data_IF_183643777393
#
_entry.id   IF_183643777393
#
_cell.length_a   1.000
_cell.length_b   1.000
_cell.length_c   1.000
_cell.angle_alpha   90.00
_cell.angle_beta   90.00
_cell.angle_gamma   90.00
#
_symmetry.space_group_name_H-M   'P 1'
#
loop_
_entity.id
_entity.type
_entity.pdbx_description
1 polymer ?
#
# COMPACT_ATOMS: atom_id res chain seq x y z
N UNK A 1 8.34 9.19 22.16
CA UNK A 1 8.22 10.48 21.43
C UNK A 1 7.60 10.01 20.39
N UNK A 2 6.42 10.41 20.04
CA UNK A 2 5.89 9.87 18.40
C UNK A 2 6.52 11.03 17.35
N UNK A 3 6.94 9.94 16.48
CA UNK A 3 7.30 10.43 15.63
C UNK A 3 6.48 11.03 14.40
N UNK A 4 6.94 12.39 13.53
CA UNK A 4 6.25 12.66 12.47
C UNK A 4 5.65 11.24 11.87
N UNK A 5 5.96 10.45 11.15
CA UNK A 5 6.00 9.45 9.97
C UNK A 5 4.84 8.81 11.02
N UNK A 6 4.82 9.10 12.48
CA UNK A 6 3.78 7.91 13.03
C UNK A 6 2.11 8.15 12.95
N UNK A 7 2.22 9.89 13.45
CA UNK A 7 1.68 10.38 13.04
C UNK A 7 0.48 10.93 11.90
N UNK A 8 1.34 10.89 10.65
CA UNK A 8 1.00 10.69 9.08
C UNK A 8 0.60 9.47 8.98
N UNK A 9 0.80 8.42 9.21
CA UNK A 9 0.54 7.01 9.07
C UNK A 9 -0.71 7.31 9.07
N UNK A 10 -0.75 7.30 11.25
CA UNK A 10 -2.25 7.12 11.62
C UNK A 10 -3.64 8.12 10.76
N UNK A 11 -3.33 9.14 10.40
CA UNK A 11 -3.73 10.27 9.76
C UNK A 11 -4.42 9.56 8.55
N UNK A 12 -3.64 9.27 7.61
CA UNK A 12 -3.98 8.51 6.16
C UNK A 12 -4.58 7.16 6.81
N UNK A 13 -4.55 6.28 8.04
CA UNK A 13 -5.58 5.39 8.14
C UNK A 13 -6.95 6.11 8.53
N UNK A 14 -6.77 6.79 9.58
CA UNK A 14 -8.13 7.67 9.62
C UNK A 14 -8.98 7.83 8.49
N UNK A 15 -8.58 8.68 7.88
CA UNK A 15 -8.98 9.06 6.18
C UNK A 15 -9.53 8.38 5.84
N UNK A 16 -9.11 6.70 5.46
CA UNK A 16 -9.12 5.84 4.55
C UNK A 16 -10.48 5.25 5.34
N UNK A 17 -10.61 4.70 6.87
CA UNK A 17 -11.81 4.31 7.36
C UNK A 17 -12.58 5.29 7.37
N UNK A 18 -12.97 6.87 7.18
CA UNK A 18 -13.66 7.60 7.51
C UNK A 18 -14.51 7.38 5.54
N UNK A 19 -13.66 7.50 4.68
CA UNK A 19 -13.96 7.43 3.32
C UNK A 19 -14.62 5.99 2.89
N UNK A 20 -14.31 4.81 3.45
CA UNK A 20 -14.78 3.60 3.15
C UNK A 20 -16.05 3.65 4.11
N UNK A 21 -15.77 4.24 5.37
CA UNK A 21 -17.27 4.22 5.90
C UNK A 21 -18.27 5.11 5.20
N UNK A 22 -18.18 5.94 4.49
CA UNK A 22 -18.74 7.20 4.00
C UNK A 22 -19.09 6.23 2.04
N UNK A 23 -18.76 5.16 1.76
CA UNK A 23 -19.09 4.39 0.41
C UNK A 23 -19.48 3.34 1.02
N UNK A 24 -19.21 2.53 1.88
CA UNK A 24 -20.02 1.29 2.31
C UNK A 24 -20.87 1.62 3.87
N UNK A 25 -22.07 1.14 3.77
CA UNK A 25 -22.60 1.08 5.06
C UNK A 25 -22.69 0.18 6.08
N UNK A 26 -21.74 -1.05 5.84
CA UNK A 26 -21.47 -2.09 6.65
C UNK A 26 -20.59 -1.96 7.49
N UNK A 27 -20.51 -3.33 8.90
CA UNK A 27 -19.94 -2.99 9.56
C UNK A 27 -18.38 -3.82 9.15
N UNK A 28 -17.78 -3.71 8.06
CA UNK A 28 -16.47 -4.38 8.12
C UNK A 28 -15.48 -2.76 7.32
N UNK A 29 -16.13 -1.50 7.56
CA UNK A 29 -15.10 -0.54 6.92
C UNK A 29 -13.73 -0.63 7.40
N UNK A 30 -13.64 -0.84 8.64
CA UNK A 30 -12.26 -1.27 9.07
C UNK A 30 -11.40 -2.10 8.79
N UNK A 31 -12.01 -3.12 8.38
CA UNK A 31 -11.08 -4.60 7.65
C UNK A 31 -11.05 -3.81 6.20
N UNK A 32 -12.26 -3.25 5.47
CA UNK A 32 -11.81 -3.02 4.56
C UNK A 32 -10.31 -2.21 4.43
N UNK A 33 -10.51 -1.37 5.22
CA UNK A 33 -9.09 0.39 5.65
C UNK A 33 -7.67 -0.74 5.35
N UNK A 34 -7.61 -1.68 6.63
CA UNK A 34 -6.60 -2.36 6.95
C UNK A 34 -6.18 -3.13 5.55
N UNK A 35 -6.68 -3.69 4.71
CA UNK A 35 -6.64 -4.71 3.25
C UNK A 35 -6.23 -3.54 2.42
N UNK A 36 -7.14 -2.29 2.20
CA UNK A 36 -6.18 -1.06 1.26
C UNK A 36 -5.25 -0.86 1.53
N UNK A 37 -4.92 -0.59 2.75
CA UNK A 37 -3.38 -0.15 3.36
C UNK A 37 -2.47 -1.42 2.74
N UNK A 38 -2.29 -1.89 3.73
CA UNK A 38 -1.71 -3.72 3.37
C UNK A 38 -1.32 -3.57 1.55
N UNK A 39 -2.32 -3.98 0.47
CA UNK A 39 -2.39 -3.68 -0.75
C UNK A 39 -1.76 -2.86 -0.88
N UNK A 40 -1.44 -1.63 -0.57
CA UNK A 40 -1.50 -0.40 -1.14
C UNK A 40 0.76 -0.54 -0.94
N UNK A 41 0.74 -0.63 0.64
CA UNK A 41 2.38 -1.11 0.96
C UNK A 41 2.99 -2.41 0.11
N UNK A 42 2.10 -3.37 -0.27
CA UNK A 42 3.01 -4.15 -1.07
C UNK A 42 2.69 -4.54 -1.87
N UNK A 43 2.15 -3.29 -2.87
CA UNK A 43 2.41 -2.87 -4.30
C UNK A 43 3.81 -1.62 -4.25
N UNK A 44 4.23 -1.11 -3.17
CA UNK A 44 5.46 -0.40 -2.89
C UNK A 44 6.71 -1.32 -3.36
N UNK A 45 6.09 -1.97 -2.37
CA UNK A 45 7.33 -3.26 -2.19
C UNK A 45 7.51 -3.92 -3.62
N UNK A 46 7.02 -4.51 -3.89
CA UNK A 46 6.90 -4.91 -5.20
C UNK A 46 7.24 -4.11 -6.37
N UNK A 47 7.06 -2.58 -6.36
CA UNK A 47 7.59 -2.04 -7.37
C UNK A 47 8.98 -1.88 -7.26
N UNK A 48 9.50 -1.65 -5.75
CA UNK A 48 11.11 -1.61 -5.53
C UNK A 48 11.90 -2.73 -6.10
N UNK A 49 11.55 -3.95 -6.01
CA UNK A 49 11.91 -5.54 -5.98
C UNK A 49 12.59 -5.49 -7.82
N UNK A 50 11.00 -4.69 -8.41
CA UNK A 50 11.07 -4.49 -10.12
C UNK A 50 11.71 -3.79 -10.10
N UNK A 51 11.89 -2.49 -9.72
CA UNK A 51 12.84 -1.66 -9.98
C UNK A 51 14.46 -1.93 -9.65
N UNK A 52 14.43 -2.65 -8.62
CA UNK A 52 15.87 -3.12 -7.96
C UNK A 52 16.13 -4.08 -9.04
N UNK A 53 15.37 -5.22 -9.95
CA UNK A 53 15.59 -6.09 -10.51
C UNK A 53 16.59 -5.66 -11.89
N UNK A 54 15.54 -4.46 -12.65
CA UNK A 54 15.64 -3.94 -13.57
C UNK A 54 17.24 -3.03 -13.96
N UNK A 55 17.41 -2.18 -12.52
CA UNK A 55 18.79 -1.60 -12.00
C UNK A 55 19.88 -3.09 -12.22
N UNK A 56 19.94 -3.95 -11.90
CA UNK A 56 20.71 -5.05 -11.68
C UNK A 56 21.01 -5.96 -12.63
N UNK A 57 20.15 -5.84 -13.94
CA UNK A 57 19.40 -6.76 -14.79
C UNK A 57 20.20 -8.32 -14.90
N UNK A 58 19.23 -8.20 -13.12
CA UNK A 58 19.40 -9.78 -12.81
C UNK A 58 17.70 -10.63 -12.58
N UNK A 59 17.28 -11.40 -13.09
CA UNK A 59 15.95 -11.94 -13.11
C UNK A 59 15.66 -12.09 -11.43
N UNK A 60 14.34 -11.87 -11.26
CA UNK A 60 13.82 -12.42 -9.83
C UNK A 60 12.94 -13.54 -10.04
N UNK A 61 14.18 -15.21 -9.88
CA UNK A 61 12.95 -16.10 -9.70
C UNK A 61 11.66 -16.11 -8.95
N UNK A 62 11.40 -15.58 -8.29
CA UNK A 62 10.01 -15.27 -7.32
C UNK A 62 9.06 -14.59 -8.12
N UNK A 63 9.65 -13.52 -9.10
CA UNK A 63 8.80 -13.06 -9.97
C UNK A 63 8.58 -13.98 -11.74
N UNK A 64 8.99 -14.80 -11.46
CA UNK A 64 9.06 -15.54 -13.15
C UNK A 64 8.00 -16.18 -13.02
N UNK A 65 7.68 -17.30 -12.05
CA UNK A 65 6.69 -17.94 -11.98
C UNK A 65 5.21 -17.57 -11.45
N UNK A 66 4.36 -17.59 -11.79
CA UNK A 66 2.95 -17.12 -11.65
C UNK A 66 2.22 -17.24 -10.01
N UNK A 67 2.70 -18.21 -10.01
CA UNK A 67 2.74 -19.10 -8.55
C UNK A 67 3.41 -18.70 -7.63
N UNK A 68 4.53 -18.64 -7.55
CA UNK A 68 5.61 -17.49 -6.51
C UNK A 68 5.31 -16.47 -6.05
N UNK A 69 4.97 -15.72 -7.70
CA UNK A 69 4.70 -14.32 -7.41
C UNK A 69 3.22 -14.26 -6.45
N UNK A 70 2.05 -15.00 -6.79
CA UNK A 70 1.11 -15.01 -5.44
C UNK A 70 1.24 -14.88 -4.51
N UNK A 71 2.55 -16.23 -4.24
CA UNK A 71 2.59 -17.02 -3.04
C UNK A 71 3.25 -15.26 -1.91
N UNK A 72 4.28 -15.34 -2.68
CA UNK A 72 5.25 -14.04 -2.08
C UNK A 72 4.19 -12.96 -1.64
N UNK A 73 3.30 -12.39 -2.96
CA UNK A 73 2.49 -11.13 -2.90
C UNK A 73 1.68 -11.31 -1.30
N UNK A 74 0.26 -12.65 -1.59
CA UNK A 74 -0.37 -12.83 -0.39
C UNK A 74 0.57 -12.72 1.30
N UNK A 75 2.15 -13.42 1.07
CA UNK A 75 2.45 -13.55 2.39
C UNK A 75 3.01 -12.14 2.54
N UNK A 76 3.28 -11.23 1.72
CA UNK A 76 3.84 -9.57 1.96
C UNK A 76 2.51 -8.74 2.57
N UNK A 77 1.27 -8.72 1.53
CA UNK A 77 -0.32 -8.78 2.36
C UNK A 77 -0.22 -9.38 3.83
N UNK A 78 -0.41 -10.24 4.04
CA UNK A 78 -0.79 -10.79 5.16
C UNK A 78 0.15 -10.55 6.25
N UNK A 79 1.47 -10.65 6.14
CA UNK A 79 2.47 -10.11 7.00
C UNK A 79 2.07 -7.89 7.55
N UNK A 80 2.11 -7.68 6.11
CA UNK A 80 1.64 -6.02 6.52
C UNK A 80 0.31 -5.95 6.67
N UNK A 81 -1.10 -6.97 6.76
CA UNK A 81 -2.07 -6.65 7.72
C UNK A 81 -1.76 -6.72 8.65
N UNK A 82 -1.04 -7.70 9.39
CA UNK A 82 -0.71 -8.08 10.85
C UNK A 82 -0.21 -6.66 11.40
N UNK A 83 0.65 -6.18 10.53
CA UNK A 83 1.67 -5.10 10.94
C UNK A 83 0.80 -3.83 11.21
N UNK A 84 0.03 -3.81 10.51
CA UNK A 84 -1.10 -2.78 10.22
C UNK A 84 -1.55 -2.41 11.31
N UNK A 85 -2.35 -3.53 11.47
CA UNK A 85 -3.55 -4.00 12.33
C UNK A 85 -3.12 -3.64 14.13
N UNK A 86 -1.41 -4.20 14.30
CA UNK A 86 -1.26 -4.04 15.73
C UNK A 86 -0.34 -2.26 16.09
N UNK A 87 -0.29 -1.71 14.85
CA UNK A 87 0.06 -0.14 14.50
C UNK A 87 -1.20 0.60 15.13
N UNK A 88 -2.13 0.26 14.27
CA UNK A 88 -3.44 0.95 14.33
C UNK A 88 -3.94 0.89 15.75
N UNK A 89 -4.22 -0.43 16.46
CA UNK A 89 -4.62 -0.65 17.90
C UNK A 89 -4.12 0.49 18.99
N UNK A 90 -2.44 0.62 18.24
CA UNK A 90 -1.75 1.79 19.38
C UNK A 90 -1.96 3.09 19.07
N UNK A 91 -1.62 3.52 17.45
CA UNK A 91 -1.75 4.64 17.33
C UNK A 91 -3.12 5.50 16.78
N UNK A 92 -4.11 4.78 16.66
CA UNK A 92 -5.19 5.54 16.52
C UNK A 92 -5.92 6.40 17.70
N UNK A 93 -5.53 5.40 19.06
CA UNK A 93 -6.51 5.90 20.26
C UNK A 93 -5.86 7.56 20.24
N UNK A 94 -4.77 7.40 20.26
CA UNK A 94 -3.96 8.95 20.77
C UNK A 94 -4.05 9.61 19.85
N UNK A 95 -4.46 9.73 18.56
CA UNK A 95 -4.91 10.72 17.55
C UNK A 95 -6.14 10.62 17.35
N UNK A 96 -6.98 10.24 17.65
CA UNK A 96 -8.53 10.21 17.80
C UNK A 96 -9.11 11.50 17.77
N UNK A 97 -9.32 11.83 19.19
CA UNK A 97 -9.47 13.27 19.30
C UNK A 97 -9.21 14.47 18.80
N UNK A 98 -7.60 14.47 18.10
CA UNK A 98 -7.12 15.79 16.70
C UNK A 98 -7.95 15.39 15.65
N UNK A 99 -8.11 14.35 15.09
CA UNK A 99 -8.48 13.84 13.86
C UNK A 99 -10.19 13.53 13.80
N UNK A 100 -10.61 13.73 15.04
CA UNK A 100 -12.27 14.25 14.96
C UNK A 100 -13.00 15.56 15.09
N UNK A 101 -11.68 15.95 15.41
CA UNK A 101 -12.31 18.03 15.48
C UNK A 101 -11.56 18.36 14.26
N UNK A 102 -11.13 17.64 12.86
CA UNK A 102 -10.59 18.37 11.70
C UNK A 102 -12.26 18.94 10.85
N UNK A 103 -11.87 19.73 10.50
CA UNK A 103 -13.14 20.64 9.89
C UNK A 103 -13.54 19.46 8.53
N UNK A 104 -14.74 19.47 8.02
CA UNK A 104 -15.15 18.65 7.15
C UNK A 104 -14.51 18.52 5.84
N UNK A 105 -14.23 19.85 5.66
CA UNK A 105 -13.29 20.21 4.66
C UNK A 105 -12.34 19.29 4.22
N UNK A 106 -11.30 19.36 5.31
CA UNK A 106 -9.62 19.10 5.62
C UNK A 106 -9.58 17.79 5.31
N UNK A 107 -10.94 17.06 5.90
CA UNK A 107 -10.92 15.51 6.44
C UNK A 107 -11.34 15.22 4.20
N UNK A 108 -12.31 15.59 3.97
CA UNK A 108 -12.39 15.27 2.31
C UNK A 108 -10.81 15.31 1.71
N UNK A 109 -10.75 16.45 1.98
CA UNK A 109 -9.38 17.10 0.95
C UNK A 109 -8.33 15.86 1.59
N UNK A 110 -8.29 15.44 2.51
CA UNK A 110 -7.15 14.58 3.07
C UNK A 110 -7.44 13.26 2.22
N UNK A 111 -8.86 12.48 2.62
CA UNK A 111 -9.40 11.78 1.70
C UNK A 111 -8.86 11.29 0.40
N UNK A 112 -9.49 12.37 -0.70
CA UNK A 112 -8.62 12.45 -1.69
C UNK A 112 -7.68 12.02 -2.07
N UNK A 113 -6.44 12.73 -0.88
CA UNK A 113 -4.78 12.62 -1.22
C UNK A 113 -4.62 11.49 -0.81
N UNK A 114 -4.98 10.64 0.13
CA UNK A 114 -5.14 9.06 0.72
C UNK A 114 -5.61 8.38 -0.80
N UNK A 115 -6.73 8.63 -1.69
CA UNK A 115 -6.77 7.93 -2.63
C UNK A 115 -6.14 7.90 -3.39
N UNK A 116 -5.24 9.27 -4.19
CA UNK A 116 -4.50 9.03 -5.41
C UNK A 116 -3.41 8.43 -4.88
N UNK A 117 -2.71 8.96 -3.36
CA UNK A 117 -1.80 7.89 -3.42
C UNK A 117 -1.73 6.48 -2.95
N UNK A 118 -2.81 5.74 -3.21
CA UNK A 118 -3.11 4.24 -3.31
C UNK A 118 -3.10 4.17 -4.77
N UNK A 119 -3.75 5.09 -5.81
CA UNK A 119 -3.71 4.77 -7.46
C UNK A 119 -2.62 5.04 -7.67
N UNK A 120 -1.54 5.66 -7.41
CA UNK A 120 0.07 5.94 -7.42
C UNK A 120 0.58 5.08 -6.64
N UNK A 121 0.68 4.10 -6.13
CA UNK A 121 1.39 3.16 -5.64
C UNK A 121 0.81 1.58 -6.58
N UNK A 122 -0.24 1.41 -7.05
CA UNK A 122 -0.58 0.99 -7.59
C UNK A 122 0.17 1.18 -9.09
N UNK A 123 0.11 2.04 -10.12
CA UNK A 123 0.66 2.64 -11.01
C UNK A 123 1.83 2.81 -10.65
N UNK A 124 2.66 2.75 -9.82
CA UNK A 124 4.33 2.92 -9.71
C UNK A 124 4.67 0.91 -10.10
N UNK A 125 3.80 0.02 -9.24
CA UNK A 125 3.87 -1.18 -9.15
C UNK A 125 3.78 -1.89 -10.81
N UNK A 126 2.78 -1.45 -11.56
CA UNK A 126 2.60 -1.94 -12.61
C UNK A 126 3.04 -1.08 -13.58
N UNK A 127 3.75 0.12 -13.40
CA UNK A 127 4.86 0.33 -14.56
C UNK A 127 6.21 -0.21 -14.54
N UNK A 128 6.71 0.05 -13.12
CA UNK A 128 7.90 -1.16 -12.89
C UNK A 128 7.60 -2.54 -13.15
N UNK A 129 6.63 -2.94 -13.28
CA UNK A 129 6.62 -4.67 -13.78
C UNK A 129 6.49 -4.88 -15.47
N UNK A 130 6.04 -3.49 -16.10
CA UNK A 130 6.32 -3.35 -17.67
C UNK A 130 7.57 -3.41 -17.63
N UNK A 131 8.27 -2.10 -17.44
CA UNK A 131 9.36 -1.95 -17.80
C UNK A 131 10.28 -3.51 -17.13
N UNK A 132 10.54 -4.32 -15.91
CA UNK A 132 10.82 -4.97 -15.96
C UNK A 132 11.35 -6.11 -17.31
N UNK A 133 9.76 -6.76 -17.29
CA UNK A 133 9.14 -7.26 -18.58
C UNK A 133 10.09 -7.25 -19.74
N UNK A 134 9.76 -5.45 -20.14
CA UNK A 134 10.63 -5.40 -21.53
C UNK A 134 12.07 -5.56 -21.82
N UNK A 135 12.54 -4.97 -20.39
CA UNK A 135 14.36 -4.75 -20.59
C UNK A 135 14.76 -6.48 -20.32
N UNK A 136 14.31 -7.26 -18.84
CA UNK A 136 14.55 -8.40 -18.93
C UNK A 136 14.09 -9.18 -20.07
N UNK A 137 13.00 -9.45 -20.63
CA UNK A 137 12.75 -10.38 -22.00
C UNK A 137 13.38 -9.85 -23.31
N UNK A 138 14.11 -8.59 -23.35
CA UNK A 138 14.67 -8.61 -24.38
C UNK A 138 16.09 -8.78 -24.56
N UNK A 139 16.19 -8.92 -22.79
CA UNK A 139 17.77 -9.93 -22.85
C UNK A 139 17.81 -11.48 -23.37
N UNK A 140 16.50 -12.06 -22.97
CA UNK A 140 16.72 -13.59 -23.36
C UNK A 140 16.41 -13.65 -24.75
N UNK A 141 15.98 -12.70 -25.78
CA UNK A 141 16.21 -12.86 -27.19
C UNK A 141 17.57 -13.03 -27.46
N UNK A 142 18.56 -12.45 -27.35
CA UNK A 142 19.51 -12.15 -27.67
C UNK A 142 20.97 -13.41 -27.26
N UNK A 143 20.24 -14.01 -26.53
CA UNK A 143 21.25 -15.62 -26.21
C UNK A 143 20.85 -17.02 -27.02
#
# INVERSE_FOLDING_TARGET
>A
MITTLQREYAFAVFLLRELIRSISADRFFEWKAQVVMSASQSFLILAAIYTSSVARGARIEVLESKHSFLMFSVGCAALLYMANGYAEERLLPQFKEQFDQLDRRDKRRGAIAVLLLVLLCYLAMTAAAYAARRVLGTQASVQ
#
